data_IF_480357869170
#
_entry.id   IF_480357869170
#
_cell.length_a   1.000
_cell.length_b   1.000
_cell.length_c   1.000
_cell.angle_alpha   90.00
_cell.angle_beta   90.00
_cell.angle_gamma   90.00
#
_symmetry.space_group_name_H-M   'P 1'
#
loop_
_entity.id
_entity.type
_entity.pdbx_description
1 polymer ?
#
# COMPACT_ATOMS: atom_id res chain seq x y z
N UNK A 1 6.31 15.58 -2.97
CA UNK A 1 7.16 15.16 -1.62
C UNK A 1 8.71 15.74 -1.36
N UNK A 2 9.38 15.98 -0.35
CA UNK A 2 10.31 15.90 -0.64
C UNK A 2 11.17 14.67 -0.53
N UNK A 3 12.66 14.67 -1.55
CA UNK A 3 13.58 13.79 -1.65
C UNK A 3 13.85 12.92 -0.97
N UNK A 4 13.97 13.39 0.43
CA UNK A 4 14.55 12.30 1.88
C UNK A 4 13.39 11.55 2.04
N UNK A 5 11.79 12.13 2.07
CA UNK A 5 10.81 11.10 2.28
C UNK A 5 10.33 10.31 1.28
N UNK A 6 10.87 10.27 -0.08
CA UNK A 6 10.59 9.47 -0.93
C UNK A 6 11.61 8.58 -1.28
N UNK A 7 13.17 9.03 -0.97
CA UNK A 7 13.74 7.62 -0.51
C UNK A 7 13.63 6.84 0.51
N UNK A 8 12.76 7.23 1.58
CA UNK A 8 12.24 6.51 2.56
C UNK A 8 10.85 5.61 2.22
N UNK A 9 9.74 6.29 1.68
CA UNK A 9 8.90 5.67 0.68
C UNK A 9 9.53 4.87 -0.14
N UNK A 10 10.09 4.88 -0.96
CA UNK A 10 10.75 3.90 -1.89
C UNK A 10 11.29 2.42 -1.14
N UNK A 11 12.11 2.69 0.13
CA UNK A 11 12.63 1.58 0.84
C UNK A 11 11.31 0.99 1.07
N UNK A 12 10.56 1.77 1.86
CA UNK A 12 9.58 1.03 2.32
C UNK A 12 8.29 -0.07 1.37
N UNK A 13 8.61 0.62 0.19
CA UNK A 13 7.51 -0.27 -0.69
C UNK A 13 8.69 -1.38 -1.09
N UNK A 14 9.71 -1.49 -1.46
CA UNK A 14 10.31 -2.15 -1.66
C UNK A 14 9.92 -3.67 -0.60
N UNK A 15 10.20 -3.31 0.12
CA UNK A 15 9.76 -4.02 1.02
C UNK A 15 8.21 -4.84 1.13
N UNK A 16 7.47 -3.91 1.13
CA UNK A 16 5.91 -4.48 0.76
C UNK A 16 6.00 -5.17 -0.43
N UNK A 17 6.52 -4.58 -1.56
CA UNK A 17 6.56 -5.45 -3.08
C UNK A 17 6.90 -6.58 -3.03
N UNK A 18 7.74 -7.00 -1.87
CA UNK A 18 8.61 -8.68 -1.98
C UNK A 18 7.27 -9.58 -1.40
N UNK A 19 6.86 -8.91 0.35
CA UNK A 19 5.64 -9.62 0.41
C UNK A 19 4.39 -9.64 -0.50
N UNK A 20 4.13 -8.88 -1.20
CA UNK A 20 3.20 -8.66 -2.06
C UNK A 20 3.39 -9.67 -2.90
N UNK A 21 4.31 -10.02 -3.39
CA UNK A 21 4.92 -10.98 -4.46
C UNK A 21 4.85 -12.56 -4.22
N UNK A 22 4.93 -12.24 -2.84
CA UNK A 22 5.28 -13.80 -2.46
C UNK A 22 3.60 -14.39 -1.88
N UNK A 23 2.18 -13.38 -2.25
CA UNK A 23 1.21 -14.23 -1.41
C UNK A 23 0.30 -13.63 -3.22
N UNK A 24 1.02 -13.44 -3.98
CA UNK A 24 0.70 -13.71 -5.50
C UNK A 24 0.60 -14.95 -6.29
N UNK A 25 -0.44 -15.03 -7.01
CA UNK A 25 -0.88 -16.69 -7.58
C UNK A 25 0.33 -16.10 -9.44
N UNK A 26 0.96 -16.52 -9.52
CA UNK A 26 2.02 -16.80 -10.14
C UNK A 26 1.42 -16.41 -11.73
N UNK A 27 0.39 -16.96 -11.82
CA UNK A 27 -0.52 -17.03 -13.47
C UNK A 27 -0.70 -15.61 -13.47
N UNK A 28 -1.12 -15.03 -12.62
CA UNK A 28 -1.26 -13.63 -12.90
C UNK A 28 -0.27 -12.48 -12.96
N UNK A 29 0.77 -13.03 -13.03
CA UNK A 29 1.95 -11.79 -12.87
C UNK A 29 2.20 -12.24 -14.72
N UNK A 30 1.83 -13.24 -15.75
CA UNK A 30 2.52 -13.01 -17.10
C UNK A 30 1.90 -12.06 -17.90
N UNK A 31 1.18 -11.51 -17.44
CA UNK A 31 0.48 -10.10 -18.22
C UNK A 31 0.45 -8.97 -17.13
N UNK A 32 1.12 -8.10 -18.35
CA UNK A 32 0.57 -6.57 -17.55
C UNK A 32 -0.68 -6.15 -16.99
N UNK A 33 -1.48 -6.79 -17.60
CA UNK A 33 -3.36 -7.09 -17.37
C UNK A 33 -3.46 -7.79 -15.71
N UNK A 34 -2.52 -8.86 -15.55
CA UNK A 34 -2.74 -9.38 -14.50
C UNK A 34 -2.06 -9.01 -12.96
N UNK A 35 -1.01 -8.44 -13.75
CA UNK A 35 0.09 -7.93 -12.75
C UNK A 35 -0.88 -6.83 -12.06
N UNK A 36 -1.51 -5.74 -13.05
CA UNK A 36 -2.19 -4.38 -12.69
C UNK A 36 -3.69 -4.62 -11.81
N UNK A 37 -4.39 -6.21 -12.08
CA UNK A 37 -4.89 -6.81 -11.11
C UNK A 37 -4.92 -7.29 -10.22
N UNK A 38 -3.48 -8.13 -9.39
CA UNK A 38 -3.19 -8.58 -8.96
C UNK A 38 -2.94 -7.75 -7.94
N UNK A 39 -2.04 -6.73 -8.06
CA UNK A 39 -1.42 -5.05 -7.19
C UNK A 39 -3.09 -4.43 -6.72
N UNK A 40 -3.87 -4.16 -7.80
CA UNK A 40 -4.75 -3.64 -7.32
C UNK A 40 -5.59 -4.60 -6.07
N UNK A 41 -5.78 -5.57 -6.08
CA UNK A 41 -6.70 -6.79 -5.37
C UNK A 41 -5.65 -6.53 -4.30
N UNK A 42 -4.39 -6.54 -4.00
CA UNK A 42 -3.51 -6.51 -3.04
C UNK A 42 -3.65 -5.84 -1.95
N UNK A 43 -3.04 -4.28 -2.84
CA UNK A 43 -3.68 -3.08 -1.87
C UNK A 43 -4.89 -2.59 -1.78
N UNK A 44 -5.68 -2.73 -1.63
CA UNK A 44 -7.27 -2.72 -1.54
C UNK A 44 -7.37 -3.55 -0.08
N UNK A 45 -6.95 -5.14 -0.57
CA UNK A 45 -7.05 -5.64 0.76
C UNK A 45 -6.45 -5.31 1.94
N UNK A 46 -4.67 -5.62 1.45
CA UNK A 46 -3.68 -5.39 2.62
C UNK A 46 -3.09 -3.54 3.25
N UNK A 47 -3.21 -3.18 2.05
CA UNK A 47 -2.67 -1.92 2.15
C UNK A 47 -3.80 -0.55 2.35
N UNK A 48 -4.90 -0.19 1.76
CA UNK A 48 -5.36 0.67 1.67
C UNK A 48 -6.10 0.85 3.58
N UNK A 49 -6.60 -0.06 3.65
CA UNK A 49 -7.08 -0.16 5.46
C UNK A 49 -6.24 0.24 6.01
N UNK A 50 -5.17 0.10 6.21
CA UNK A 50 -3.97 0.77 7.29
C UNK A 50 -3.57 1.96 7.09
N UNK A 51 -3.79 3.13 5.33
CA UNK A 51 -3.54 3.75 5.50
C UNK A 51 -4.89 4.47 6.27
N UNK A 52 -6.10 4.24 5.90
CA UNK A 52 -7.43 4.63 6.38
C UNK A 52 -7.59 4.79 7.64
N UNK A 53 -7.11 3.73 8.21
CA UNK A 53 -7.26 3.91 9.98
C UNK A 53 -6.13 4.66 10.06
N UNK A 54 -4.62 4.31 9.35
CA UNK A 54 -3.66 5.75 10.11
C UNK A 54 -4.44 7.28 9.86
N UNK A 55 -5.10 7.59 9.04
CA UNK A 55 -5.80 8.64 8.60
C UNK A 55 -6.55 9.14 10.00
N UNK A 56 -7.83 8.42 9.50
CA UNK A 56 -8.87 8.20 10.35
C UNK A 56 -8.23 9.11 12.24
N UNK A 57 -7.47 8.10 12.48
CA UNK A 57 -6.45 8.77 14.07
C UNK A 57 -6.68 9.94 14.11
N UNK A 58 -5.63 10.46 12.73
CA UNK A 58 -4.91 11.70 12.63
C UNK A 58 -6.26 12.49 12.76
N UNK A 59 -7.30 12.55 12.04
CA UNK A 59 -8.87 13.45 11.91
C UNK A 59 -9.12 12.90 13.15
N UNK A 60 -8.96 12.52 14.02
CA UNK A 60 -9.65 12.72 15.64
C UNK A 60 -9.16 13.13 16.23
N UNK A 61 -7.73 13.63 15.88
CA UNK A 61 -6.90 13.94 17.47
C UNK A 61 -6.53 15.62 16.60
N UNK A 62 -7.19 15.62 14.93
CA UNK A 62 -7.07 17.19 14.96
C UNK A 62 -8.87 18.03 15.69
N UNK A 63 -9.42 16.70 15.72
CA UNK A 63 -11.24 17.34 15.52
C UNK A 63 -11.29 16.09 17.38
N UNK A 64 -10.77 16.59 18.25
CA UNK A 64 -11.11 15.77 19.79
C UNK A 64 -11.99 15.98 20.03
N UNK A 65 -13.38 16.98 20.07
CA UNK A 65 -14.28 17.69 20.36
C UNK A 65 -15.58 17.21 19.52
N UNK A 66 -15.29 16.74 18.02
CA UNK A 66 -16.49 15.97 17.91
C UNK A 66 -16.66 14.54 17.82
#
# INVERSE_FOLDING_TARGET
MKPANQRKLQKHLQAVAKILYQEAETEELESLAGIEKTIRAQTLEYITPELGVFFSKKQQELHPDE
#
